data_IF_436723653752
#
_entry.id   IF_436723653752
#
_cell.length_a   1.000
_cell.length_b   1.000
_cell.length_c   1.000
_cell.angle_alpha   90.00
_cell.angle_beta   90.00
_cell.angle_gamma   90.00
#
_symmetry.space_group_name_H-M   'P 1'
#
loop_
_entity.id
_entity.type
_entity.pdbx_description
1 polymer ?
#
# COMPACT_ATOMS: atom_id res chain seq x y z
N UNK A 1 8.04 2.02 13.81
CA UNK A 1 7.05 0.93 12.91
C UNK A 1 7.31 0.06 12.58
N UNK A 2 8.26 -0.19 12.19
CA UNK A 2 9.11 -1.62 11.67
C UNK A 2 9.14 -2.29 12.92
N UNK A 3 9.45 -2.56 14.19
CA UNK A 3 9.47 -3.06 15.32
C UNK A 3 8.03 -3.82 15.77
N UNK A 4 6.82 -2.74 15.67
CA UNK A 4 5.90 -2.90 16.00
C UNK A 4 5.08 -3.90 15.50
N UNK A 5 5.22 -4.29 13.85
CA UNK A 5 4.88 -5.50 13.10
C UNK A 5 5.58 -6.45 13.36
N UNK A 6 6.91 -6.62 13.53
CA UNK A 6 8.15 -7.69 13.80
C UNK A 6 7.65 -8.13 15.67
N UNK A 7 6.56 -7.69 16.06
CA UNK A 7 6.06 -8.21 17.00
C UNK A 7 4.50 -8.57 17.66
N UNK A 8 4.26 -7.96 16.26
CA UNK A 8 2.50 -8.50 16.04
C UNK A 8 2.27 -9.65 15.77
N UNK A 9 1.48 -10.68 16.33
CA UNK A 9 0.72 -11.91 16.16
C UNK A 9 -0.03 -12.00 15.32
N UNK A 10 0.18 -12.58 13.86
CA UNK A 10 -1.07 -13.04 12.65
C UNK A 10 -2.55 -12.47 13.50
N UNK A 11 -3.16 -11.91 13.12
CA UNK A 11 -4.43 -11.51 13.44
C UNK A 11 -5.17 -12.18 11.80
N UNK A 12 -6.23 -13.18 12.39
CA UNK A 12 -7.09 -13.60 10.99
C UNK A 12 -8.53 -12.60 10.60
N UNK A 13 -7.93 -13.14 9.21
CA UNK A 13 -9.39 -11.93 8.87
C UNK A 13 -9.33 -10.42 8.72
N UNK A 14 -8.11 -10.35 8.87
CA UNK A 14 -7.65 -8.61 8.45
C UNK A 14 -7.34 -8.71 6.96
N UNK A 15 -7.59 -7.60 6.33
CA UNK A 15 -7.38 -7.34 4.86
C UNK A 15 -6.51 -5.80 4.91
N UNK A 16 -5.87 -6.08 4.06
CA UNK A 16 -5.15 -4.31 3.54
C UNK A 16 -5.29 -4.13 2.36
N UNK A 17 -5.55 -3.02 2.49
CA UNK A 17 -5.74 -1.85 1.31
C UNK A 17 -4.83 -0.36 1.47
N UNK A 18 -3.86 -0.99 0.41
CA UNK A 18 -2.64 0.40 0.43
C UNK A 18 -2.78 0.70 -0.96
N UNK A 19 -2.54 2.26 -1.60
CA UNK A 19 -2.43 3.27 -2.37
C UNK A 19 -1.05 3.84 -2.12
N UNK A 20 -0.72 3.93 -3.32
CA UNK A 20 0.66 4.93 -3.90
C UNK A 20 0.39 5.43 -5.17
N UNK A 21 0.73 6.78 -5.02
CA UNK A 21 1.18 7.58 -6.28
C UNK A 21 2.21 7.63 -6.29
N UNK A 22 2.72 7.65 -8.09
CA UNK A 22 4.28 7.59 -8.64
C UNK A 22 4.59 8.98 -8.27
N UNK A 23 3.97 10.06 -7.76
CA UNK A 23 4.52 11.43 -7.91
C UNK A 23 4.04 11.71 -6.06
N UNK A 24 3.59 10.62 -5.36
CA UNK A 24 3.40 11.33 -4.38
C UNK A 24 4.67 12.13 -3.55
N UNK A 25 5.94 11.58 -3.73
CA UNK A 25 6.73 12.00 -3.52
C UNK A 25 7.75 12.55 -4.54
N UNK A 26 8.28 13.86 -4.41
CA UNK A 26 9.53 14.13 -5.18
C UNK A 26 11.25 13.33 -5.50
N UNK A 27 11.34 12.82 -3.83
CA UNK A 27 12.13 12.21 -3.27
C UNK A 27 12.09 10.96 -3.51
N UNK A 28 13.23 10.41 -4.70
CA UNK A 28 13.69 9.05 -5.17
C UNK A 28 15.56 8.99 -4.55
N UNK A 29 15.54 8.66 -3.56
CA UNK A 29 16.63 8.74 -2.65
C UNK A 29 17.68 7.97 -2.98
N UNK A 30 16.95 6.57 -3.53
CA UNK A 30 17.87 5.03 -4.34
C UNK A 30 18.26 5.69 -5.66
N UNK A 31 17.86 6.97 -6.51
CA UNK A 31 18.18 6.94 -7.60
C UNK A 31 16.97 5.84 -8.61
N UNK A 32 16.41 4.99 -8.15
CA UNK A 32 16.11 3.62 -9.10
C UNK A 32 14.83 3.88 -10.00
N UNK A 33 14.38 5.24 -9.79
CA UNK A 33 13.07 5.64 -10.85
C UNK A 33 11.95 5.25 -10.20
N UNK A 34 12.01 4.90 -8.85
CA UNK A 34 10.51 4.56 -7.86
C UNK A 34 10.93 5.82 -6.70
N UNK A 35 9.71 6.10 -6.49
CA UNK A 35 9.93 6.93 -5.08
C UNK A 35 9.52 6.16 -3.73
N UNK A 36 10.40 6.82 -2.77
CA UNK A 36 10.72 5.98 -1.63
C UNK A 36 9.09 5.42 -1.13
N UNK A 37 8.16 6.33 -1.62
CA UNK A 37 6.70 5.45 -0.79
C UNK A 37 6.21 4.97 -1.65
N UNK A 38 6.98 4.20 -2.30
CA UNK A 38 6.09 3.10 -3.30
C UNK A 38 7.43 1.55 -2.92
N UNK A 39 8.83 1.85 -2.67
CA UNK A 39 9.33 0.77 -2.18
C UNK A 39 8.74 0.57 -0.59
N UNK A 40 8.90 1.57 0.54
CA UNK A 40 7.77 1.30 1.73
C UNK A 40 6.72 0.28 1.56
N UNK A 41 5.72 1.08 0.91
CA UNK A 41 4.64 0.22 0.50
C UNK A 41 4.98 -0.81 0.27
N UNK A 42 5.79 -1.61 -0.51
CA UNK A 42 6.19 -3.13 -1.32
C UNK A 42 6.71 -3.68 -0.07
N UNK A 43 8.01 -3.01 0.73
CA UNK A 43 8.84 -3.53 2.44
C UNK A 43 7.86 -3.71 2.58
N UNK A 44 6.46 -3.43 3.37
CA UNK A 44 5.00 -3.47 4.15
C UNK A 44 4.69 -4.56 3.55
N UNK A 45 4.31 -4.43 2.34
CA UNK A 45 3.68 -5.87 1.40
C UNK A 45 4.79 -7.03 1.56
N UNK A 46 5.82 -7.21 1.67
CA UNK A 46 6.72 -8.40 2.04
C UNK A 46 6.18 -8.58 3.14
N UNK A 47 6.39 -8.01 3.98
CA UNK A 47 6.34 -8.22 5.23
C UNK A 47 5.46 -8.73 5.96
N UNK A 48 3.89 -8.44 5.36
CA UNK A 48 2.78 -8.76 5.83
C UNK A 48 2.98 -10.34 5.09
N UNK A 49 3.49 -10.78 3.95
CA UNK A 49 3.52 -12.05 3.17
C UNK A 49 3.79 -12.88 4.50
N UNK A 50 5.53 -12.50 4.68
CA UNK A 50 6.26 -13.24 5.91
C UNK A 50 5.44 -13.16 7.14
N UNK A 51 4.66 -12.85 7.12
CA UNK A 51 3.93 -12.70 8.44
C UNK A 51 2.38 -14.05 7.99
N UNK A 52 2.06 -14.57 7.01
CA UNK A 52 1.48 -15.36 6.53
C UNK A 52 0.31 -15.09 6.32
N UNK A 53 0.04 -13.31 5.78
CA UNK A 53 -1.56 -12.90 4.94
C UNK A 53 -0.86 -13.58 3.87
N UNK A 54 -2.39 -13.87 3.16
CA UNK A 54 -2.35 -14.05 1.60
C UNK A 54 -2.42 -13.33 1.10
N UNK A 55 -1.81 -13.16 -0.56
CA UNK A 55 -2.19 -12.38 -1.87
C UNK A 55 -3.28 -11.56 -1.36
N UNK A 56 -4.42 -12.51 -1.30
CA UNK A 56 -5.84 -12.33 -1.45
C UNK A 56 -6.23 -10.92 -0.74
N UNK A 57 -5.59 -11.45 1.03
CA UNK A 57 -5.31 -10.13 1.89
C UNK A 57 -5.01 -9.06 1.77
N UNK A 58 -4.21 -9.09 0.58
CA UNK A 58 -3.83 -7.15 0.33
C UNK A 58 -4.13 -7.07 -1.02
N UNK A 59 -4.33 -5.96 -1.22
CA UNK A 59 -5.00 -5.22 -2.29
C UNK A 59 -3.95 -4.00 -2.57
N UNK A 60 -3.03 -3.34 -3.49
CA UNK A 60 -1.87 -2.73 -3.67
C UNK A 60 -2.30 -2.10 -4.75
N UNK A 61 -2.73 -0.95 -4.67
CA UNK A 61 -3.37 0.20 -6.26
C UNK A 61 -2.02 1.03 -6.49
N UNK A 62 -1.16 1.08 -7.54
CA UNK A 62 -0.63 2.53 -7.24
C UNK A 62 -1.08 3.30 -8.39
N UNK A 63 -1.18 4.58 -8.54
CA UNK A 63 -1.64 5.47 -9.51
C UNK A 63 -0.73 6.61 -9.89
N UNK A 64 -0.40 6.10 -11.15
CA UNK A 64 0.49 6.87 -12.33
C UNK A 64 0.16 8.26 -12.53
N UNK A 65 1.05 8.98 -11.86
CA UNK A 65 1.00 10.51 -11.94
C UNK A 65 0.23 10.74 -10.65
N UNK A 66 -0.25 10.15 -9.88
CA UNK A 66 -0.70 10.25 -8.44
C UNK A 66 0.07 11.21 -7.69
N UNK A 67 -0.68 12.24 -6.93
CA UNK A 67 -0.09 12.93 -6.20
C UNK A 67 -0.58 12.67 -4.65
N UNK A 68 -0.09 13.35 -3.81
CA UNK A 68 -0.62 13.16 -2.30
C UNK A 68 -1.91 14.60 -1.98
N UNK A 69 -3.11 14.26 -2.79
CA UNK A 69 -3.63 15.32 -2.98
C UNK A 69 -5.31 14.63 -2.67
N UNK A 70 -6.23 15.82 -2.86
CA UNK A 70 -7.49 14.47 -2.60
C UNK A 70 -8.20 14.63 -4.53
N UNK A 71 -8.00 15.05 -4.95
CA UNK A 71 -7.99 14.59 -6.62
C UNK A 71 -7.97 13.33 -6.77
N UNK A 72 -6.10 12.29 -6.15
CA UNK A 72 -5.94 11.12 -6.74
C UNK A 72 -6.71 10.43 -6.05
N UNK A 73 -6.70 10.91 -4.56
CA UNK A 73 -7.87 9.83 -3.85
C UNK A 73 -9.22 9.77 -4.65
N UNK A 74 -9.62 10.64 -5.10
CA UNK A 74 -11.34 10.80 -5.60
C UNK A 74 -11.12 9.59 -6.57
N UNK A 75 -9.61 9.68 -7.10
CA UNK A 75 -9.94 8.03 -8.51
C UNK A 75 -9.72 7.37 -7.71
N UNK A 76 -8.94 6.49 -6.84
CA UNK A 76 -8.85 5.32 -6.43
C UNK A 76 -9.96 4.90 -5.65
N UNK A 77 -10.90 6.12 -4.80
CA UNK A 77 -12.04 5.56 -3.62
C UNK A 77 -13.16 5.26 -4.49
N UNK A 78 -13.33 4.88 -5.63
CA UNK A 78 -14.57 3.63 -5.81
C UNK A 78 -13.88 2.29 -6.06
N UNK A 79 -12.65 2.04 -6.25
CA UNK A 79 -11.69 0.55 -5.92
C UNK A 79 -11.82 -0.06 -4.44
N UNK A 80 -11.42 1.49 -3.70
CA UNK A 80 -11.38 1.14 -2.45
C UNK A 80 -12.69 1.11 -2.12
N UNK A 81 -14.19 1.24 -2.62
CA UNK A 81 -15.58 1.04 -2.23
C UNK A 81 -15.72 0.11 -2.54
N UNK A 82 -15.41 -0.91 -3.78
CA UNK A 82 -16.21 -1.82 -4.33
C UNK A 82 -14.94 -2.88 -3.24
N UNK A 83 -13.67 -2.82 -3.28
CA UNK A 83 -13.16 -3.77 -2.23
C UNK A 83 -13.54 -4.05 -0.83
N UNK A 84 -13.73 -2.95 0.17
CA UNK A 84 -14.41 -2.48 1.19
C UNK A 84 -15.68 -3.30 1.34
N UNK A 85 -16.91 -3.35 0.44
CA UNK A 85 -18.15 -3.36 0.99
C UNK A 85 -19.04 -4.10 -0.19
N UNK A 86 -18.62 -4.37 -1.68
CA UNK A 86 -18.93 -4.93 -2.73
C UNK A 86 -18.09 -6.65 -2.86
N UNK A 87 -18.28 -7.03 -1.66
CA UNK A 87 -18.12 -9.05 -1.70
C UNK A 87 -18.86 -9.70 -2.58
#
# INVERSE_FOLDING_TARGET
MHDILHRSLKREGLQFWLQTGTKDEEEDRNKNGVIDSIDDTLDIIDELKRLGYSETAIRYVEVENGYHNPETWAGVLPDFLTWAFWK
#
